data_IF_575172111907
#
_entry.id   IF_575172111907
#
_cell.length_a   1.000
_cell.length_b   1.000
_cell.length_c   1.000
_cell.angle_alpha   90.00
_cell.angle_beta   90.00
_cell.angle_gamma   90.00
#
_symmetry.space_group_name_H-M   'P 1'
#
loop_
_entity.id
_entity.type
_entity.pdbx_description
1 polymer ?
#
# COMPACT_ATOMS: atom_id res chain seq x y z
N UNK A 1 -29.27 -3.64 0.67
CA UNK A 1 -29.29 -4.02 -1.01
C UNK A 1 -29.93 -2.55 -1.40
N UNK A 2 -29.17 -1.94 -2.31
CA UNK A 2 -29.45 -0.82 -3.05
C UNK A 2 -30.05 -0.94 -4.44
N UNK A 3 -31.03 -0.19 -5.11
CA UNK A 3 -31.67 -0.54 -6.52
C UNK A 3 -30.99 0.33 -7.33
N UNK A 4 -31.20 -0.35 -8.24
CA UNK A 4 -30.07 0.08 -9.40
C UNK A 4 -30.45 1.36 -10.30
N UNK A 5 -31.79 1.92 -9.89
CA UNK A 5 -31.99 3.38 -10.94
C UNK A 5 -31.53 4.26 -9.42
N UNK A 6 -30.77 4.35 -8.46
CA UNK A 6 -30.61 5.59 -7.49
C UNK A 6 -29.47 5.37 -6.94
N UNK A 7 -28.56 6.55 -6.72
CA UNK A 7 -27.42 6.37 -6.13
C UNK A 7 -27.64 5.65 -4.40
N UNK A 8 -26.78 5.18 -3.61
CA UNK A 8 -27.04 4.65 -2.71
C UNK A 8 -26.62 6.03 -1.72
N UNK A 9 -27.02 5.88 -0.54
CA UNK A 9 -27.28 6.82 0.41
C UNK A 9 -26.01 7.41 1.33
N UNK A 10 -25.22 7.89 1.34
CA UNK A 10 -23.83 8.43 1.70
C UNK A 10 -23.73 9.19 2.36
N UNK A 11 -23.00 8.74 3.96
CA UNK A 11 -22.64 9.72 5.00
C UNK A 11 -21.39 10.06 4.98
N UNK A 12 -21.31 11.40 5.72
CA UNK A 12 -20.12 12.11 5.99
C UNK A 12 -19.79 11.63 7.62
N UNK A 13 -18.58 11.17 7.84
CA UNK A 13 -18.37 10.83 9.33
C UNK A 13 -16.88 11.34 9.28
N UNK A 14 -16.73 12.06 10.41
CA UNK A 14 -15.44 12.12 11.20
C UNK A 14 -14.72 10.96 11.72
N UNK A 15 -13.43 10.60 11.30
CA UNK A 15 -13.01 9.61 12.23
C UNK A 15 -11.36 10.20 13.12
N UNK A 16 -12.03 9.46 14.58
CA UNK A 16 -10.29 9.72 15.10
C UNK A 16 -9.44 8.57 15.00
N UNK A 17 -8.41 9.14 15.26
CA UNK A 17 -7.22 7.63 14.86
C UNK A 17 -6.30 8.25 16.11
N UNK A 18 -5.99 7.19 17.10
CA UNK A 18 -4.54 7.36 17.42
C UNK A 18 -3.17 6.83 16.88
N UNK A 19 -2.19 7.52 16.77
CA UNK A 19 -0.95 7.52 15.53
C UNK A 19 -0.87 5.64 15.76
N UNK A 20 -0.30 5.50 16.58
CA UNK A 20 0.02 4.30 17.01
C UNK A 20 -1.31 2.98 15.76
N UNK A 21 -2.35 3.19 15.82
CA UNK A 21 -3.29 2.05 15.50
C UNK A 21 -3.69 2.46 14.21
N UNK A 22 -3.39 3.58 13.70
CA UNK A 22 -3.76 4.92 12.63
C UNK A 22 -3.61 3.67 11.40
N UNK A 23 -2.32 3.43 11.12
CA UNK A 23 -2.09 2.19 10.26
C UNK A 23 -3.00 0.81 9.80
N UNK A 24 -3.29 0.41 10.82
CA UNK A 24 -4.37 -0.70 11.23
C UNK A 24 -5.42 -0.39 10.78
N UNK A 25 -5.94 0.57 11.11
CA UNK A 25 -7.30 0.75 11.12
C UNK A 25 -7.56 1.41 9.59
N UNK A 26 -6.34 2.20 8.84
CA UNK A 26 -6.97 2.47 7.61
C UNK A 26 -6.61 1.97 6.98
N UNK A 27 -6.14 0.40 7.31
CA UNK A 27 -5.19 -0.84 6.31
C UNK A 27 -6.94 -1.54 6.14
N UNK A 28 -6.94 -2.13 7.76
CA UNK A 28 -8.59 -2.82 7.63
C UNK A 28 -9.86 -1.81 6.88
N UNK A 29 -10.09 -0.76 6.72
CA UNK A 29 -10.98 0.08 6.02
C UNK A 29 -11.01 -0.43 4.60
N UNK A 30 -9.25 0.25 3.73
CA UNK A 30 -8.82 -0.82 2.62
C UNK A 30 -9.51 -2.16 2.16
N UNK A 31 -9.20 -3.02 3.04
CA UNK A 31 -9.74 -3.80 2.79
C UNK A 31 -11.65 -4.56 2.80
N UNK A 32 -12.14 -3.61 3.28
CA UNK A 32 -13.09 -3.42 3.56
C UNK A 32 -14.06 -2.69 2.26
N UNK A 33 -13.36 -1.70 1.43
CA UNK A 33 -13.68 -0.85 -0.01
C UNK A 33 -14.87 0.36 0.74
N UNK A 34 -15.29 0.15 1.42
CA UNK A 34 -16.45 0.99 1.69
C UNK A 34 -16.43 2.58 2.29
N UNK A 35 -14.69 3.03 2.03
CA UNK A 35 -14.48 4.15 2.36
C UNK A 35 -13.84 5.56 1.37
N UNK A 36 -14.88 6.64 1.26
CA UNK A 36 -13.95 7.34 0.37
C UNK A 36 -13.26 8.70 0.73
N UNK A 37 -11.87 8.64 1.57
CA UNK A 37 -11.57 9.86 2.18
C UNK A 37 -11.53 11.35 1.39
N UNK A 38 -11.58 11.93 2.37
CA UNK A 38 -11.61 13.61 2.17
C UNK A 38 -10.13 14.08 1.85
N UNK A 39 -9.51 14.78 1.00
CA UNK A 39 -8.22 15.59 1.26
C UNK A 39 -8.44 16.84 2.07
N UNK A 40 -7.66 16.79 3.66
CA UNK A 40 -7.94 17.81 4.78
C UNK A 40 -7.19 18.81 3.68
N UNK A 41 -5.87 18.61 3.83
CA UNK A 41 -4.52 19.41 3.29
C UNK A 41 -4.22 19.84 1.66
N UNK A 42 -5.64 19.78 1.14
CA UNK A 42 -5.44 20.35 -0.56
C UNK A 42 -4.29 21.40 -0.64
N UNK A 43 -4.34 22.33 0.36
CA UNK A 43 -3.30 23.52 0.35
C UNK A 43 -1.51 22.95 0.66
N UNK A 44 -1.16 21.77 1.08
CA UNK A 44 0.06 21.50 1.23
C UNK A 44 0.26 21.01 0.06
N UNK A 45 2.02 21.13 0.05
CA UNK A 45 2.45 20.11 -1.12
C UNK A 45 2.64 18.70 -0.84
N UNK A 46 2.80 17.76 -1.41
CA UNK A 46 2.82 16.71 -1.42
C UNK A 46 4.04 16.25 -0.82
N UNK A 47 5.35 17.31 -0.99
CA UNK A 47 6.73 17.19 0.25
C UNK A 47 6.56 17.49 1.67
N UNK A 48 5.73 18.23 1.98
CA UNK A 48 5.47 18.34 3.03
C UNK A 48 4.46 17.82 3.71
N UNK A 49 3.43 16.74 3.47
CA UNK A 49 2.87 15.70 3.75
C UNK A 49 3.38 15.12 4.95
N UNK A 50 2.83 14.35 6.14
CA UNK A 50 3.71 14.03 7.05
C UNK A 50 4.23 11.60 6.74
N UNK A 51 3.64 11.85 5.53
CA UNK A 51 4.08 10.35 5.37
C UNK A 51 5.21 10.16 3.96
N UNK A 52 5.98 11.33 3.64
CA UNK A 52 6.42 11.70 2.43
C UNK A 52 7.48 10.27 2.24
N UNK A 53 8.40 10.19 3.78
CA UNK A 53 9.27 9.18 3.92
C UNK A 53 9.21 7.77 3.54
N UNK A 54 7.95 7.36 4.06
CA UNK A 54 7.09 5.99 3.91
C UNK A 54 6.88 5.86 2.45
N UNK A 55 6.08 6.79 1.90
CA UNK A 55 6.38 6.60 0.80
C UNK A 55 6.82 6.31 -0.49
N UNK A 56 7.93 6.89 -0.08
CA UNK A 56 9.45 7.00 -0.90
C UNK A 56 9.78 5.50 -0.71
N UNK A 57 10.10 5.56 0.17
CA UNK A 57 10.73 3.87 0.54
C UNK A 57 9.60 2.95 -0.15
N UNK A 58 8.14 2.92 -0.34
CA UNK A 58 7.83 1.97 -0.62
C UNK A 58 7.82 2.20 -2.40
N UNK A 59 8.21 3.69 -3.12
CA UNK A 59 8.14 3.76 -4.71
C UNK A 59 9.96 3.20 -4.77
N UNK A 60 10.97 2.97 -3.96
CA UNK A 60 11.97 2.76 -4.24
C UNK A 60 11.84 1.16 -4.36
N UNK A 61 11.18 0.37 -3.16
CA UNK A 61 11.24 -0.65 -3.36
C UNK A 61 10.28 -1.13 -4.54
N UNK A 62 9.41 -0.83 -4.95
CA UNK A 62 8.50 -1.17 -6.39
C UNK A 62 9.71 -0.94 -7.77
N UNK A 63 10.63 -0.10 -7.35
CA UNK A 63 11.51 0.08 -8.50
C UNK A 63 12.03 -1.09 -8.39
N UNK A 64 12.69 -1.77 -7.67
CA UNK A 64 13.71 -2.88 -7.26
C UNK A 64 12.72 -4.25 -7.76
N UNK A 65 11.75 -4.37 -7.38
CA UNK A 65 10.89 -5.47 -7.89
C UNK A 65 10.44 -5.55 -9.17
N UNK A 66 9.92 -4.49 -9.81
CA UNK A 66 10.24 -4.14 -11.61
C UNK A 66 11.39 -4.38 -12.15
N UNK A 67 12.88 -4.27 -11.75
CA UNK A 67 13.65 -4.75 -12.08
C UNK A 67 13.65 -6.51 -11.90
N UNK A 68 13.97 -6.71 -10.73
CA UNK A 68 13.82 -8.09 -10.67
C UNK A 68 12.86 -8.97 -11.18
N UNK A 69 11.23 -8.00 -11.74
CA UNK A 69 10.29 -8.56 -12.76
C UNK A 69 10.89 -9.01 -13.67
N UNK A 70 11.57 -7.89 -14.65
CA UNK A 70 12.08 -7.78 -15.84
C UNK A 70 13.31 -8.44 -15.62
N UNK A 71 14.46 -9.37 -15.15
CA UNK A 71 15.39 -10.14 -15.20
C UNK A 71 14.64 -11.40 -15.45
N UNK A 72 14.00 -11.79 -14.68
CA UNK A 72 13.41 -13.20 -14.24
C UNK A 72 12.23 -13.44 -15.70
N UNK A 73 12.04 -12.45 -15.85
CA UNK A 73 11.24 -12.12 -17.52
C UNK A 73 11.87 -12.83 -18.78
N UNK A 74 13.36 -12.25 -18.53
CA UNK A 74 14.32 -12.16 -19.97
C UNK A 74 14.67 -13.14 -19.78
N UNK A 75 15.14 -14.17 -18.22
CA UNK A 75 15.07 -15.69 -18.47
C UNK A 75 14.31 -16.81 -18.70
N UNK A 76 12.81 -16.19 -19.10
CA UNK A 76 11.64 -17.03 -19.44
C UNK A 76 11.57 -17.92 -17.97
N UNK A 77 11.87 -16.92 -16.80
CA UNK A 77 11.08 -17.82 -15.50
C UNK A 77 9.59 -17.48 -15.54
N UNK A 78 8.93 -18.48 -15.47
CA UNK A 78 7.63 -18.24 -15.35
C UNK A 78 6.82 -17.44 -14.21
N UNK A 79 7.03 -16.60 -13.35
CA UNK A 79 6.16 -15.86 -12.67
C UNK A 79 4.98 -17.00 -12.42
N UNK A 80 4.33 -17.39 -11.54
CA UNK A 80 3.04 -17.81 -11.21
C UNK A 80 2.44 -16.46 -9.98
N UNK A 81 1.26 -16.12 -10.84
CA UNK A 81 0.28 -15.03 -10.16
C UNK A 81 -0.47 -16.15 -9.06
N UNK A 82 -0.26 -15.53 -8.01
CA UNK A 82 -0.95 -16.16 -6.75
C UNK A 82 -2.42 -15.33 -6.85
N UNK A 83 -3.49 -16.16 -7.18
CA UNK A 83 -4.67 -15.71 -6.60
C UNK A 83 -5.56 -15.65 -5.53
N UNK A 84 -4.28 -15.72 -4.26
CA UNK A 84 -4.78 -15.88 -2.61
C UNK A 84 -4.76 -14.30 -2.39
N UNK A 85 -5.53 -14.05 -1.37
CA UNK A 85 -5.82 -12.98 -0.71
C UNK A 85 -4.49 -12.51 0.26
N UNK A 86 -4.00 -11.48 -0.26
CA UNK A 86 -2.82 -11.17 0.82
C UNK A 86 -2.70 -9.79 1.17
N UNK A 87 -2.74 -10.34 2.90
CA UNK A 87 -3.60 -9.05 3.52
C UNK A 87 -2.35 -7.96 3.70
N UNK A 88 -2.87 -6.96 3.80
CA UNK A 88 -1.70 -5.61 4.07
C UNK A 88 -0.81 -6.03 5.31
N UNK A 89 0.35 -5.66 4.83
CA UNK A 89 1.64 -6.19 5.79
C UNK A 89 1.57 -4.72 6.99
N UNK A 90 2.66 -5.95 8.43
CA UNK A 90 2.62 -4.42 9.35
C UNK A 90 3.54 -3.91 9.36
N UNK A 91 3.77 -2.72 9.37
CA UNK A 91 4.76 -1.57 9.10
C UNK A 91 6.02 -2.18 9.57
N UNK A 92 6.42 -2.64 10.99
CA UNK A 92 7.53 -3.26 11.34
C UNK A 92 8.17 -4.16 10.20
N UNK A 93 7.26 -5.39 9.51
CA UNK A 93 7.96 -6.30 8.44
C UNK A 93 8.32 -5.38 7.09
N UNK A 94 7.79 -4.35 7.12
CA UNK A 94 8.26 -3.27 5.62
C UNK A 94 9.80 -3.37 6.29
N UNK A 95 10.03 -2.89 7.41
CA UNK A 95 11.47 -2.75 7.52
C UNK A 95 12.72 -3.88 7.13
N UNK A 96 11.98 -5.02 7.42
CA UNK A 96 12.39 -6.16 7.07
C UNK A 96 12.74 -6.65 5.53
N UNK A 97 11.56 -6.63 5.00
CA UNK A 97 11.34 -6.65 3.41
C UNK A 97 12.77 -5.53 3.04
N UNK A 98 13.02 -4.93 3.31
CA UNK A 98 13.53 -3.53 2.84
C UNK A 98 15.35 -3.97 2.91
N UNK A 99 15.20 -4.90 4.34
CA UNK A 99 16.67 -5.22 5.20
C UNK A 99 16.85 -6.40 4.27
N UNK A 100 16.08 -7.43 3.71
CA UNK A 100 16.13 -8.57 3.06
C UNK A 100 16.92 -8.39 1.41
N UNK A 101 16.90 -6.91 1.42
CA UNK A 101 18.13 -6.50 0.24
C UNK A 101 19.79 -6.83 0.34
N UNK A 102 20.05 -7.20 1.64
CA UNK A 102 21.55 -7.58 1.80
C UNK A 102 21.64 -9.47 1.03
N UNK A 103 20.77 -9.93 1.57
CA UNK A 103 20.87 -11.42 0.89
C UNK A 103 20.78 -12.25 -0.49
N UNK A 104 19.71 -10.97 -1.36
CA UNK A 104 20.14 -10.75 -2.75
C UNK A 104 20.84 -10.09 -3.39
N UNK A 105 21.84 -9.55 -2.69
CA UNK A 105 23.17 -9.44 -3.21
C UNK A 105 24.45 -10.19 -2.92
N UNK A 106 24.44 -10.98 -2.60
CA UNK A 106 24.97 -12.24 -2.36
C UNK A 106 24.94 -13.20 -3.15
N UNK A 107 23.36 -13.48 -4.10
CA UNK A 107 22.86 -14.25 -4.97
C UNK A 107 23.71 -13.86 -6.55
N UNK A 108 24.05 -13.06 -6.90
CA UNK A 108 24.49 -12.28 -8.25
C UNK A 108 26.14 -12.25 -8.19
#
# INVERSE_FOLDING_TARGET
MGSIYRSEVMSLCQIFLQTDSAYQCVAELGELGLVQFLDLNEEMNAYQRKFVNEIRRCEEMERKLNYIQDEVTKDDVKIQDCDDHIPAPQPKNMTELEACDDLLSVLF
#
